data_IF_395202449408
#
_entry.id   IF_395202449408
#
_cell.length_a   1.000
_cell.length_b   1.000
_cell.length_c   1.000
_cell.angle_alpha   90.00
_cell.angle_beta   90.00
_cell.angle_gamma   90.00
#
_symmetry.space_group_name_H-M   'P 1'
#
loop_
_entity.id
_entity.type
_entity.pdbx_description
1 polymer ?
#
# COMPACT_ATOMS: atom_id res chain seq x y z
N UNK A 1 -7.49 1.01 -3.44
CA UNK A 1 -7.62 2.08 -2.39
C UNK A 1 -7.77 2.41 -0.94
N UNK A 2 -8.29 0.97 -0.49
CA UNK A 2 -8.52 1.37 0.92
C UNK A 2 -7.11 1.18 1.91
N UNK A 3 -6.84 1.61 2.36
CA UNK A 3 -5.65 1.81 3.58
C UNK A 3 -4.54 1.82 2.63
N UNK A 4 -4.87 2.86 1.35
CA UNK A 4 -3.59 3.19 0.29
C UNK A 4 -2.20 4.44 0.84
N UNK A 5 -3.08 5.03 2.18
CA UNK A 5 -1.43 5.72 2.72
C UNK A 5 -0.33 4.27 3.64
N UNK A 6 -0.67 3.57 3.30
CA UNK A 6 -0.04 2.19 4.36
C UNK A 6 0.45 1.64 3.45
N UNK A 7 0.13 1.35 2.12
CA UNK A 7 0.50 0.28 0.89
C UNK A 7 1.29 1.05 -0.33
N UNK A 8 2.48 2.48 0.04
CA UNK A 8 3.42 2.24 -1.01
C UNK A 8 4.13 1.58 -1.01
N UNK A 9 5.05 1.65 -2.01
CA UNK A 9 5.05 2.50 -3.20
C UNK A 9 3.80 1.84 -3.92
N UNK A 10 3.65 2.75 -5.27
CA UNK A 10 1.80 2.80 -5.75
C UNK A 10 2.18 2.12 -7.27
N UNK A 11 1.32 1.50 -7.60
CA UNK A 11 1.15 0.89 -8.66
C UNK A 11 1.80 -0.35 -8.87
N UNK A 12 1.82 -1.26 -10.44
CA UNK A 12 1.92 -2.63 -10.28
C UNK A 12 3.84 -2.79 -10.19
N UNK A 13 4.54 -1.81 -10.63
CA UNK A 13 5.99 -1.70 -10.83
C UNK A 13 6.31 -1.10 -9.56
N UNK A 14 5.26 -0.61 -8.46
CA UNK A 14 5.90 -0.27 -7.03
C UNK A 14 7.32 1.71 -7.44
N UNK A 15 7.13 2.28 -8.74
CA UNK A 15 7.85 3.07 -8.86
C UNK A 15 7.53 4.23 -8.29
N UNK A 16 6.42 4.75 -7.91
CA UNK A 16 5.85 6.00 -7.08
C UNK A 16 5.87 5.70 -5.70
N UNK A 17 6.56 7.09 -5.28
CA UNK A 17 6.34 6.69 -3.36
C UNK A 17 5.35 7.72 -2.72
N UNK A 18 5.22 9.04 -3.98
CA UNK A 18 4.38 9.96 -3.26
C UNK A 18 2.72 9.65 -3.60
N UNK A 19 2.00 9.79 -2.98
CA UNK A 19 0.50 9.44 -2.86
C UNK A 19 -0.04 10.54 -4.16
N UNK A 20 0.57 11.74 -3.23
CA UNK A 20 -0.14 13.13 -4.57
C UNK A 20 0.26 12.94 -5.68
N UNK A 21 1.60 12.82 -6.45
CA UNK A 21 2.42 12.26 -7.67
C UNK A 21 1.11 10.99 -8.23
N UNK A 22 0.84 9.91 -7.48
CA UNK A 22 -0.01 8.80 -8.50
C UNK A 22 -1.15 9.22 -8.10
N UNK A 23 -1.68 10.36 -7.74
CA UNK A 23 -3.69 11.30 -7.78
C UNK A 23 -2.99 11.73 -9.05
N UNK A 24 -2.07 12.23 -9.30
CA UNK A 24 -1.40 13.41 -10.36
C UNK A 24 -1.77 12.61 -11.70
N UNK A 25 -0.64 11.34 -11.80
CA UNK A 25 -0.38 11.09 -12.91
C UNK A 25 -1.87 10.23 -13.30
N UNK A 26 -3.08 9.49 -11.98
CA UNK A 26 -4.18 8.94 -12.87
C UNK A 26 -5.40 10.50 -13.10
N UNK A 27 -5.29 11.61 -13.01
CA UNK A 27 -5.77 12.37 -13.16
C UNK A 27 -5.51 12.47 -14.86
N UNK A 28 -4.60 12.34 -15.08
CA UNK A 28 -3.66 12.17 -16.49
C UNK A 28 -4.20 11.00 -17.30
N UNK A 29 -4.20 9.88 -16.74
CA UNK A 29 -4.41 8.41 -17.63
C UNK A 29 -5.40 7.90 -17.59
N UNK A 30 -5.92 8.38 -16.85
CA UNK A 30 -7.92 7.99 -16.96
C UNK A 30 -8.84 8.76 -17.91
N UNK A 31 -8.71 10.67 -17.27
CA UNK A 31 -9.59 11.18 -17.34
C UNK A 31 -8.67 12.51 -18.19
N UNK A 32 -7.56 12.28 -18.81
CA UNK A 32 -7.24 13.38 -19.64
C UNK A 32 -7.07 14.64 -18.64
N UNK A 33 -7.27 14.77 -18.28
CA UNK A 33 -6.91 16.39 -17.14
C UNK A 33 -5.52 16.39 -16.51
N UNK A 34 -5.05 17.79 -15.88
CA UNK A 34 -3.83 18.17 -15.40
C UNK A 34 -4.89 18.19 -13.78
N UNK A 35 -4.75 17.59 -12.87
CA UNK A 35 -4.96 18.02 -11.32
C UNK A 35 -4.51 18.78 -11.23
N UNK A 36 -5.21 20.59 -10.89
CA UNK A 36 -4.24 21.67 -10.08
C UNK A 36 -3.81 20.54 -8.46
N UNK A 37 -3.04 21.33 -7.56
CA UNK A 37 -2.78 21.07 -6.45
C UNK A 37 -3.93 21.44 -5.45
N UNK A 38 -4.39 22.18 -5.67
CA UNK A 38 -6.19 22.12 -4.58
C UNK A 38 -7.01 21.06 -4.74
N UNK A 39 -6.85 20.81 -5.87
CA UNK A 39 -7.74 19.20 -6.23
C UNK A 39 -6.95 18.10 -5.83
N UNK A 40 -5.79 17.85 -5.92
CA UNK A 40 -5.02 16.70 -5.87
C UNK A 40 -5.02 17.08 -4.64
N UNK A 41 -4.94 17.70 -3.24
CA UNK A 41 -4.63 17.64 -2.19
C UNK A 41 -6.23 17.11 -1.53
N UNK A 42 -7.21 17.49 -1.85
CA UNK A 42 -8.22 17.11 -1.78
C UNK A 42 -8.84 15.75 -1.93
N UNK A 43 -7.97 15.13 -3.05
CA UNK A 43 -8.61 13.79 -2.91
C UNK A 43 -7.69 12.90 -2.39
N UNK A 44 -6.34 13.35 -2.27
CA UNK A 44 -5.27 12.83 -1.13
C UNK A 44 -6.05 13.01 0.58
N UNK A 45 -6.59 14.16 0.78
CA UNK A 45 -7.74 14.25 1.91
C UNK A 45 -8.58 13.23 2.24
N UNK A 46 -9.57 12.61 0.81
CA UNK A 46 -10.46 11.93 0.99
C UNK A 46 -9.89 10.18 1.11
N UNK A 47 -8.37 10.09 0.41
CA UNK A 47 -7.91 9.12 0.57
C UNK A 47 -7.26 8.38 1.75
N UNK A 48 -7.26 9.61 2.67
CA UNK A 48 -6.83 9.45 3.94
C UNK A 48 -7.94 9.25 4.94
N UNK A 49 -9.35 9.06 4.23
CA UNK A 49 -10.20 8.72 4.79
C UNK A 49 -10.33 7.22 4.77
N UNK A 50 -9.92 6.55 3.95
CA UNK A 50 -9.94 5.46 3.80
C UNK A 50 -9.07 4.41 4.10
N UNK A 51 -8.76 4.75 5.28
CA UNK A 51 -7.85 3.98 6.46
C UNK A 51 -8.66 3.41 7.22
N UNK A 52 -8.68 2.21 7.19
CA UNK A 52 -9.56 0.72 8.24
C UNK A 52 -8.65 0.39 9.59
N UNK A 53 -9.12 0.17 10.53
CA UNK A 53 -9.03 -0.10 11.82
C UNK A 53 -8.20 -1.56 11.63
N UNK A 54 -6.94 -1.56 12.23
CA UNK A 54 -6.18 -2.47 11.29
C UNK A 54 -6.44 -4.16 12.80
N UNK A 55 -6.26 -5.27 12.28
CA UNK A 55 -6.95 -5.87 13.72
C UNK A 55 -5.33 -6.69 14.38
N UNK A 56 -5.83 -6.73 15.53
CA UNK A 56 -4.89 -6.95 16.63
C UNK A 56 -4.49 -8.67 16.46
N UNK A 57 -3.02 -8.62 16.09
CA UNK A 57 -2.22 -9.84 15.79
C UNK A 57 -1.95 -10.10 16.84
N UNK A 58 -1.82 -11.02 17.68
CA UNK A 58 -1.53 -12.01 18.76
C UNK A 58 0.06 -12.80 18.36
N UNK A 59 1.08 -12.57 18.58
CA UNK A 59 2.11 -13.04 17.78
C UNK A 59 1.82 -14.88 18.26
N UNK A 60 2.26 -15.53 17.20
CA UNK A 60 1.90 -16.86 17.51
C UNK A 60 2.89 -17.86 17.75
N UNK A 61 2.79 -19.05 19.28
CA UNK A 61 3.87 -19.51 19.51
C UNK A 61 3.89 -21.09 18.52
N UNK A 62 4.86 -20.57 17.48
CA UNK A 62 5.01 -21.72 16.37
C UNK A 62 5.81 -23.12 17.32
N UNK A 63 5.09 -24.11 17.38
CA UNK A 63 5.89 -25.57 17.62
C UNK A 63 7.43 -25.79 17.34
N UNK A 64 8.14 -26.24 18.41
CA UNK A 64 9.49 -26.82 18.33
C UNK A 64 9.68 -27.87 16.72
N UNK A 65 10.72 -27.71 15.95
CA UNK A 65 11.15 -28.38 15.02
C UNK A 65 11.77 -29.64 15.65
N UNK A 66 11.06 -30.65 14.98
CA UNK A 66 11.54 -32.17 14.97
C UNK A 66 12.80 -32.86 14.20
N UNK A 67 13.41 -33.78 14.46
CA UNK A 67 14.01 -34.98 13.43
C UNK A 67 13.42 -35.02 12.32
N UNK A 68 12.22 -35.10 12.50
CA UNK A 68 11.51 -35.05 10.94
C UNK A 68 11.14 -34.40 9.97
N UNK A 69 11.28 -32.93 10.77
CA UNK A 69 11.46 -31.74 9.96
C UNK A 69 12.37 -31.23 8.85
N UNK A 70 11.67 -31.00 8.09
CA UNK A 70 12.90 -30.76 6.87
C UNK A 70 13.70 -29.65 7.06
N UNK A 71 15.10 -29.89 6.78
CA UNK A 71 15.77 -29.09 6.88
C UNK A 71 16.16 -28.19 6.37
N UNK A 72 16.24 -26.69 6.48
CA UNK A 72 16.01 -25.07 5.45
C UNK A 72 17.09 -26.13 4.62
N UNK A 73 16.43 -25.47 2.75
CA UNK A 73 17.38 -25.12 1.63
C UNK A 73 17.88 -23.89 1.65
N UNK A 74 19.40 -23.89 2.06
CA UNK A 74 20.25 -22.60 1.46
C UNK A 74 20.60 -22.38 -0.25
N UNK A 75 19.55 -21.78 -0.55
CA UNK A 75 20.08 -20.98 -1.80
C UNK A 75 21.41 -19.93 -2.08
#
# INVERSE_FOLDING_TARGET
LRNITQTAPYFHNGAVWSLEEAVKIMGETQLGMELNDADTKSIVTFLKSLDGEMPNITYPHLPAVTATTPKPEMK
#
